data_IF_707780907303
#
_entry.id   IF_707780907303
#
_cell.length_a   1.000
_cell.length_b   1.000
_cell.length_c   1.000
_cell.angle_alpha   90.00
_cell.angle_beta   90.00
_cell.angle_gamma   90.00
#
_symmetry.space_group_name_H-M   'P 1'
#
loop_
_entity.id
_entity.type
_entity.pdbx_description
1 polymer ?
#
# COMPACT_ATOMS: atom_id res chain seq x y z
N UNK A 1 -4.81 -1.00 12.09
CA UNK A 1 -3.52 -0.59 13.06
C UNK A 1 -2.97 0.62 12.82
N UNK A 2 -2.92 1.79 13.29
CA UNK A 2 -2.82 3.32 13.44
C UNK A 2 -1.46 3.95 13.83
N UNK A 3 -1.35 4.86 13.18
CA UNK A 3 0.13 5.86 14.10
C UNK A 3 0.11 7.54 13.91
N UNK A 4 -0.19 8.19 14.96
CA UNK A 4 -0.38 9.78 14.86
C UNK A 4 1.08 10.55 14.88
N UNK A 5 0.57 11.84 14.01
CA UNK A 5 1.33 12.52 14.08
C UNK A 5 1.05 14.53 14.45
N UNK A 6 1.88 15.29 14.68
CA UNK A 6 1.18 16.31 15.30
C UNK A 6 1.08 17.17 14.37
N UNK A 7 0.03 18.49 14.12
CA UNK A 7 -0.60 18.75 13.35
C UNK A 7 0.61 20.02 12.13
N UNK A 8 2.15 20.36 13.26
CA UNK A 8 2.92 20.51 12.72
C UNK A 8 3.41 20.08 11.58
N UNK A 9 3.44 18.83 11.31
CA UNK A 9 4.36 18.04 10.54
C UNK A 9 2.77 17.58 8.83
N UNK A 10 1.91 18.37 9.44
CA UNK A 10 0.90 18.15 8.03
C UNK A 10 1.78 18.04 6.62
N UNK A 11 2.95 19.02 6.18
CA UNK A 11 3.58 19.10 5.11
C UNK A 11 4.62 17.65 4.97
N UNK A 12 4.67 17.07 5.91
CA UNK A 12 5.76 15.91 6.23
C UNK A 12 4.27 14.41 5.57
N UNK A 13 3.52 14.48 6.56
CA UNK A 13 2.48 13.29 6.21
C UNK A 13 1.53 13.64 5.08
N UNK A 14 1.88 14.39 4.12
CA UNK A 14 0.96 14.75 3.07
C UNK A 14 2.30 13.64 1.62
N UNK A 15 3.71 13.78 2.68
CA UNK A 15 4.41 12.88 1.29
C UNK A 15 4.52 11.65 1.69
N UNK A 16 4.32 11.49 2.72
CA UNK A 16 3.83 9.68 2.81
C UNK A 16 3.15 8.85 1.97
N UNK A 17 3.51 8.23 1.20
CA UNK A 17 2.49 6.87 0.48
C UNK A 17 2.77 5.69 0.71
N UNK A 18 1.42 4.94 0.96
CA UNK A 18 1.27 3.57 0.88
C UNK A 18 2.51 2.71 0.16
N UNK A 19 2.72 1.89 1.34
CA UNK A 19 4.31 1.05 1.02
C UNK A 19 5.46 1.72 1.71
N UNK A 20 5.26 3.13 2.50
CA UNK A 20 6.65 3.42 2.89
C UNK A 20 7.39 2.79 3.67
N UNK A 21 8.01 2.54 4.12
CA UNK A 21 8.47 1.83 5.77
C UNK A 21 8.94 2.88 7.09
N UNK A 22 8.78 2.55 8.00
CA UNK A 22 8.48 3.50 8.94
C UNK A 22 9.04 2.26 9.91
N UNK A 23 10.35 3.11 10.80
CA UNK A 23 11.02 2.64 11.85
C UNK A 23 10.35 2.95 12.96
N UNK A 24 9.52 2.17 13.46
CA UNK A 24 8.91 2.35 14.87
C UNK A 24 10.06 2.25 15.89
N UNK A 25 9.70 3.60 16.98
CA UNK A 25 10.68 3.71 18.03
C UNK A 25 9.50 4.50 19.44
N UNK A 26 10.29 4.20 20.87
CA UNK A 26 9.98 4.26 21.96
C UNK A 26 11.09 5.99 22.34
N UNK A 27 10.27 6.05 23.43
CA UNK A 27 11.29 7.19 24.08
C UNK A 27 11.06 6.73 25.46
N UNK A 28 11.99 7.18 26.13
CA UNK A 28 12.45 7.00 27.53
C UNK A 28 11.27 8.29 28.86
N UNK A 29 10.99 9.12 27.90
CA UNK A 29 10.09 10.30 28.42
C UNK A 29 8.46 9.68 27.92
N UNK A 30 8.08 8.93 28.68
CA UNK A 30 6.33 8.40 28.59
C UNK A 30 5.71 8.50 29.72
N UNK A 31 4.69 7.92 29.46
CA UNK A 31 3.28 7.71 30.63
C UNK A 31 3.82 6.44 31.61
N UNK A 32 4.54 6.12 30.72
CA UNK A 32 4.84 4.62 31.42
C UNK A 32 6.37 4.39 32.19
N UNK A 33 6.74 4.38 33.27
CA UNK A 33 8.06 4.49 33.85
C UNK A 33 9.09 3.38 33.13
N UNK A 34 8.62 2.27 32.70
CA UNK A 34 9.10 1.36 32.43
C UNK A 34 9.39 1.37 30.64
N UNK A 35 9.34 2.53 30.13
CA UNK A 35 9.69 2.84 28.40
C UNK A 35 10.78 2.87 28.42
N UNK A 36 11.93 3.14 27.13
CA UNK A 36 13.14 3.01 27.08
C UNK A 36 13.36 3.31 25.65
N UNK A 37 13.82 4.36 25.49
CA UNK A 37 14.77 4.56 24.04
C UNK A 37 14.91 3.95 22.94
N UNK A 38 14.42 3.56 22.20
CA UNK A 38 14.92 2.31 21.63
C UNK A 38 13.86 2.03 20.09
N UNK A 39 14.62 1.38 19.13
CA UNK A 39 13.84 1.25 17.78
C UNK A 39 12.31 -0.43 18.64
N UNK A 40 11.36 -0.21 18.22
CA UNK A 40 10.90 -1.57 18.34
C UNK A 40 9.90 -2.42 17.49
N UNK A 41 10.54 -1.99 16.08
CA UNK A 41 9.87 -2.43 15.36
C UNK A 41 10.01 -1.56 13.86
N UNK A 42 9.50 -2.58 12.83
CA UNK A 42 8.99 -1.53 11.27
C UNK A 42 7.66 -2.23 11.04
N UNK A 43 6.66 -0.40 10.63
CA UNK A 43 5.49 -0.26 9.93
C UNK A 43 5.58 -0.46 8.22
N UNK A 44 4.88 -1.16 8.03
CA UNK A 44 4.71 -0.39 6.43
C UNK A 44 3.17 0.47 6.27
N UNK A 45 3.43 1.32 5.75
CA UNK A 45 2.09 2.30 5.39
C UNK A 45 0.91 1.79 4.91
N UNK A 46 -0.21 1.81 5.25
CA UNK A 46 -1.17 1.41 4.50
C UNK A 46 -1.78 2.65 3.18
N UNK A 47 -3.26 2.45 3.01
CA UNK A 47 -3.96 3.29 1.93
C UNK A 47 -4.50 4.02 2.57
N UNK A 48 -4.97 4.21 4.33
CA UNK A 48 -6.56 4.82 4.45
C UNK A 48 -5.72 5.45 5.16
N UNK A 49 -5.40 6.60 4.79
CA UNK A 49 -4.90 8.20 5.74
C UNK A 49 -6.66 8.69 5.88
N UNK A 50 -5.92 9.50 7.16
CA UNK A 50 -7.44 10.06 7.90
C UNK A 50 -6.52 11.09 8.83
N UNK A 51 -7.65 11.51 9.06
CA UNK A 51 -8.06 13.54 10.11
C UNK A 51 -8.80 12.67 11.27
N UNK A 52 -8.48 12.80 12.61
CA UNK A 52 -9.15 12.57 13.20
C UNK A 52 -9.39 14.14 14.41
N UNK A 53 -10.66 14.10 14.94
CA UNK A 53 -11.07 14.93 15.87
C UNK A 53 -11.63 14.55 17.11
N UNK A 54 -11.58 12.93 17.34
CA UNK A 54 -11.55 12.38 18.63
C UNK A 54 -10.59 12.36 19.78
N UNK A 55 -10.52 11.89 20.95
CA UNK A 55 -9.23 11.47 21.42
C UNK A 55 -9.01 10.26 21.54
N UNK A 56 -7.61 9.44 21.06
CA UNK A 56 -7.48 7.96 20.89
C UNK A 56 -6.26 7.60 21.53
N UNK A 57 -5.42 8.42 22.08
CA UNK A 57 -4.17 8.02 23.04
C UNK A 57 -4.21 8.47 24.36
N UNK A 58 -4.05 7.58 25.45
CA UNK A 58 -4.48 7.98 26.72
C UNK A 58 -3.64 9.24 27.31
N UNK A 59 -2.50 10.27 26.45
CA UNK A 59 -2.59 11.39 26.61
C UNK A 59 -3.67 12.40 26.24
N UNK A 60 -4.40 12.20 25.39
CA UNK A 60 -5.35 12.75 24.80
C UNK A 60 -6.55 12.96 25.23
N UNK A 61 -6.31 11.75 26.00
CA UNK A 61 -7.96 11.48 27.23
C UNK A 61 -7.90 12.08 28.64
N UNK A 62 -6.57 12.49 28.86
CA UNK A 62 -6.05 12.87 29.55
C UNK A 62 -6.20 14.37 30.28
N UNK A 63 -5.36 14.90 28.91
CA UNK A 63 -5.58 16.06 28.69
C UNK A 63 -7.00 17.27 27.60
N UNK A 64 -7.81 16.23 27.47
CA UNK A 64 -8.66 16.66 26.64
C UNK A 64 -8.13 17.27 25.33
N UNK A 65 -6.98 17.36 24.52
CA UNK A 65 -6.73 18.16 23.48
C UNK A 65 -6.17 16.66 22.41
N UNK A 66 -6.66 17.15 21.47
CA UNK A 66 -6.48 16.03 20.20
C UNK A 66 -4.77 16.75 19.82
N UNK A 67 -3.78 15.90 20.12
CA UNK A 67 -2.77 16.58 20.01
C UNK A 67 -2.25 15.64 18.60
N UNK A 68 -2.38 14.42 18.47
CA UNK A 68 -1.69 13.83 17.05
C UNK A 68 -3.17 13.83 16.15
N UNK A 69 -3.72 14.60 15.47
CA UNK A 69 -4.63 14.44 14.63
C UNK A 69 -4.10 13.54 13.23
N UNK A 70 -3.03 13.80 12.90
CA UNK A 70 -2.77 13.43 11.59
C UNK A 70 -2.12 11.94 11.53
N UNK A 71 -3.23 10.89 11.05
CA UNK A 71 -3.28 9.53 11.02
C UNK A 71 -2.78 8.46 9.93
N UNK A 72 -1.44 7.99 10.22
CA UNK A 72 -1.08 7.29 9.18
C UNK A 72 -1.39 5.55 9.45
N UNK A 73 -2.04 4.45 8.21
CA UNK A 73 -2.19 3.64 8.62
C UNK A 73 -1.45 2.60 8.53
N UNK A 74 -1.29 1.57 8.86
CA UNK A 74 -0.06 0.53 9.09
C UNK A 74 -0.76 -0.94 8.37
N UNK A 75 -0.58 -1.42 7.47
CA UNK A 75 -0.92 -2.64 7.10
C UNK A 75 -0.42 -3.69 7.78
N UNK A 76 1.47 -3.48 7.96
CA UNK A 76 1.67 -4.69 8.43
C UNK A 76 2.70 -4.28 9.69
N UNK A 77 2.58 -4.72 10.70
CA UNK A 77 3.81 -4.12 12.07
C UNK A 77 4.50 -5.75 11.76
N UNK A 78 6.04 -5.44 12.30
CA UNK A 78 7.00 -6.40 12.31
C UNK A 78 7.73 -6.00 13.60
N UNK A 79 7.41 -6.83 14.67
CA UNK A 79 7.95 -6.09 16.25
C UNK A 79 8.85 -6.99 16.47
N UNK A 80 10.46 -6.73 16.97
CA UNK A 80 11.50 -7.58 17.67
C UNK A 80 11.18 -8.35 18.91
N UNK A 81 9.91 -8.11 19.64
CA UNK A 81 9.50 -9.05 20.55
C UNK A 81 8.12 -9.53 20.41
N UNK A 82 8.19 -10.48 20.86
CA UNK A 82 6.68 -11.43 20.68
C UNK A 82 5.76 -11.05 21.26
N UNK A 83 4.37 -10.31 21.10
CA UNK A 83 3.17 -9.93 22.25
C UNK A 83 2.36 -11.07 22.21
N UNK A 84 0.95 -11.20 23.11
CA UNK A 84 0.16 -12.02 22.97
C UNK A 84 -0.98 -11.72 21.74
N UNK A 85 -1.28 -12.91 21.15
CA UNK A 85 -2.89 -12.35 20.42
C UNK A 85 -3.83 -11.21 20.55
N UNK A 86 -3.57 -10.54 19.25
CA UNK A 86 -4.26 -8.85 19.05
C UNK A 86 -5.45 -8.93 19.55
N UNK A 87 -6.40 -10.14 19.28
CA UNK A 87 -7.78 -10.05 20.32
C UNK A 87 -7.97 -9.97 21.55
N UNK A 88 -6.48 -10.36 22.35
CA UNK A 88 -6.58 -9.91 23.75
C UNK A 88 -5.91 -8.49 24.21
N UNK A 89 -5.70 -7.73 23.30
CA UNK A 89 -5.39 -6.62 23.51
C UNK A 89 -6.33 -5.19 23.36
N UNK A 90 -6.41 -4.78 24.90
CA UNK A 90 -7.22 -3.48 25.40
C UNK A 90 -6.57 -2.13 25.26
N UNK A 91 -7.18 -1.03 24.82
CA UNK A 91 -6.69 -0.11 24.24
C UNK A 91 -6.23 0.39 26.09
N UNK A 92 -4.97 1.49 26.05
CA UNK A 92 -4.43 1.64 27.29
C UNK A 92 -4.99 2.87 27.57
N UNK A 93 -5.91 2.81 29.04
CA UNK A 93 -6.60 3.54 30.01
C UNK A 93 -5.71 3.55 31.37
N UNK A 94 -6.65 4.42 32.22
CA UNK A 94 -5.79 5.01 33.76
C UNK A 94 -6.33 3.84 34.38
N UNK A 95 -7.80 2.30 34.32
CA UNK A 95 -7.87 1.55 34.79
C UNK A 95 -6.86 -0.06 34.58
N UNK A 96 -6.69 0.24 33.28
CA UNK A 96 -5.82 -1.15 33.00
C UNK A 96 -4.10 -0.89 33.08
N UNK A 97 -3.65 -0.08 33.47
CA UNK A 97 -2.30 0.60 33.55
C UNK A 97 -1.59 -0.72 33.91
N UNK A 98 -1.78 -1.54 34.78
CA UNK A 98 -0.62 -2.27 35.41
C UNK A 98 -0.72 -3.63 33.70
N UNK A 99 -1.63 -3.91 33.44
CA UNK A 99 -2.00 -4.42 32.21
C UNK A 99 -0.86 -3.94 30.51
N UNK A 100 -1.48 -2.78 30.54
CA UNK A 100 -0.60 -1.92 29.64
C UNK A 100 1.36 -2.01 29.65
N UNK A 101 1.30 -1.84 31.29
CA UNK A 101 3.18 -1.68 31.53
C UNK A 101 3.36 -3.30 31.52
N UNK A 102 2.66 -4.11 31.99
CA UNK A 102 3.07 -5.47 31.50
C UNK A 102 3.61 -5.98 29.85
N UNK A 103 2.89 -5.38 28.74
CA UNK A 103 2.44 -5.38 27.65
C UNK A 103 4.02 -4.44 27.06
N UNK A 104 4.05 -3.31 27.55
CA UNK A 104 4.79 -2.09 27.16
C UNK A 104 6.74 -3.08 27.46
N UNK A 105 6.72 -3.77 28.83
CA UNK A 105 7.82 -4.64 29.12
C UNK A 105 8.45 -5.44 27.73
N UNK A 106 7.03 -6.30 27.68
CA UNK A 106 7.11 -7.40 26.85
C UNK A 106 7.41 -6.87 25.46
N UNK A 107 6.95 -5.73 25.10
CA UNK A 107 7.27 -4.90 23.27
C UNK A 107 8.88 -4.64 23.83
N UNK A 108 9.31 -4.07 25.17
CA UNK A 108 10.84 -3.79 25.02
C UNK A 108 11.28 -4.90 25.69
N UNK A 109 11.19 -5.85 25.54
CA UNK A 109 12.53 -7.36 25.90
C UNK A 109 13.53 -7.51 24.85
N UNK A 110 13.25 -7.05 23.31
CA UNK A 110 14.16 -7.42 22.40
C UNK A 110 14.45 -6.22 21.60
N UNK A 111 14.21 -4.88 22.10
CA UNK A 111 14.04 -3.77 21.37
C UNK A 111 15.68 -3.32 20.97
N UNK A 112 15.86 -2.77 19.56
CA UNK A 112 17.05 -2.05 19.63
C UNK A 112 17.51 -0.43 20.06
N UNK A 113 18.16 -0.51 21.32
CA UNK A 113 18.38 0.89 21.82
C UNK A 113 19.44 1.57 20.88
N UNK A 114 18.87 3.28 20.92
CA UNK A 114 19.05 3.92 19.94
C UNK A 114 20.37 4.55 20.01
N UNK A 115 20.81 3.93 21.62
CA UNK A 115 22.47 4.07 22.04
C UNK A 115 23.29 2.91 20.88
N UNK A 116 22.83 2.39 20.11
CA UNK A 116 23.38 1.20 19.14
C UNK A 116 23.24 1.68 17.76
N UNK A 117 22.41 2.29 17.05
CA UNK A 117 22.10 3.21 15.73
C UNK A 117 22.79 4.35 15.91
N UNK A 118 23.78 4.40 15.28
CA UNK A 118 24.53 5.32 15.00
C UNK A 118 24.10 6.34 13.97
N UNK A 119 23.46 7.31 13.82
CA UNK A 119 23.31 8.35 12.65
C UNK A 119 21.63 8.05 12.84
N UNK A 120 21.00 7.75 13.58
CA UNK A 120 19.31 7.67 13.83
C UNK A 120 18.90 9.06 14.09
N UNK A 121 17.96 9.75 13.17
CA UNK A 121 17.83 10.89 13.75
C UNK A 121 17.22 11.23 15.11
N UNK A 122 17.59 12.41 15.39
CA UNK A 122 16.73 13.59 16.68
C UNK A 122 15.24 12.95 16.26
N UNK A 123 15.09 13.17 18.12
CA UNK A 123 13.57 13.18 18.41
C UNK A 123 12.46 14.36 17.65
N UNK A 124 11.71 14.22 17.03
CA UNK A 124 10.56 14.83 16.79
C UNK A 124 10.97 15.57 15.07
N UNK A 125 11.93 14.90 14.09
CA UNK A 125 12.50 15.51 13.15
C UNK A 125 11.47 14.33 12.07
N UNK A 126 11.00 14.62 11.64
CA UNK A 126 10.44 13.76 10.19
C UNK A 126 11.10 13.88 9.36
N UNK A 127 12.13 12.58 9.20
CA UNK A 127 13.37 13.02 8.62
C UNK A 127 13.69 11.20 7.71
N UNK A 128 13.53 11.03 6.90
CA UNK A 128 14.44 9.95 6.10
C UNK A 128 15.45 9.14 7.03
N UNK A 129 15.37 8.29 7.09
CA UNK A 129 16.41 7.52 7.71
C UNK A 129 17.49 6.90 6.52
N UNK A 130 18.63 7.55 7.22
CA UNK A 130 19.64 7.09 5.41
C UNK A 130 20.24 5.50 5.31
N UNK A 131 20.33 5.09 4.66
CA UNK A 131 20.31 3.83 3.78
C UNK A 131 21.38 2.94 5.21
N UNK A 132 22.38 3.81 5.26
CA UNK A 132 23.62 2.53 6.23
C UNK A 132 22.87 2.88 7.70
N UNK A 133 21.78 3.96 8.34
CA UNK A 133 20.94 3.88 9.42
C UNK A 133 20.15 2.55 9.64
N UNK A 134 19.36 2.50 8.49
CA UNK A 134 18.57 1.48 8.09
C UNK A 134 19.02 0.11 7.72
N UNK A 135 20.42 -0.25 7.10
CA UNK A 135 20.89 -1.32 7.13
C UNK A 135 21.63 -1.31 8.70
N UNK A 136 21.61 -0.88 9.48
CA UNK A 136 21.98 -1.39 10.93
C UNK A 136 21.21 -2.26 11.85
N UNK A 137 19.48 -1.77 11.21
CA UNK A 137 18.23 -1.91 12.06
C UNK A 137 17.76 -3.49 10.75
N UNK A 138 17.99 -3.33 10.08
CA UNK A 138 17.63 -4.34 9.13
C UNK A 138 18.11 -5.61 8.90
N UNK A 139 19.38 -5.42 9.52
CA UNK A 139 20.65 -6.94 9.52
C UNK A 139 20.84 -6.93 10.90
N UNK A 140 20.17 -6.39 11.97
CA UNK A 140 20.01 -6.42 13.18
C UNK A 140 19.99 -8.59 12.96
N UNK A 141 20.37 -9.30 14.23
CA UNK A 141 19.90 -10.65 14.37
C UNK A 141 19.01 -11.07 14.68
N UNK A 142 18.05 -9.78 15.54
CA UNK A 142 16.98 -10.51 16.39
C UNK A 142 15.46 -10.73 15.37
N UNK A 143 14.80 -12.17 16.07
CA UNK A 143 13.81 -11.94 15.53
C UNK A 143 13.09 -11.12 15.09
N UNK A 144 12.14 -11.12 14.20
CA UNK A 144 10.90 -10.40 13.80
C UNK A 144 9.58 -11.11 13.66
N UNK A 145 8.32 -10.85 14.57
CA UNK A 145 7.02 -10.59 14.75
C UNK A 145 6.12 -10.03 14.42
N UNK A 146 5.55 -10.93 12.60
CA UNK A 146 4.96 -10.22 12.31
C UNK A 146 3.10 -9.84 12.97
N UNK A 147 2.84 -8.81 12.93
CA UNK A 147 1.34 -8.65 13.27
C UNK A 147 0.59 -7.93 11.60
N UNK A 148 -0.56 -8.29 11.49
CA UNK A 148 -1.28 -7.74 10.20
C UNK A 148 -2.76 -7.19 10.77
N UNK A 149 -3.91 -6.69 10.27
CA UNK A 149 -4.80 -6.36 10.29
C UNK A 149 -5.94 -7.40 9.14
N UNK A 150 -5.82 -8.84 8.93
CA UNK A 150 -6.74 -9.27 8.20
C UNK A 150 -7.89 -8.62 7.93
N UNK A 151 -8.64 -7.58 9.14
CA UNK A 151 -9.84 -7.16 8.65
C UNK A 151 -10.13 -5.70 7.98
N UNK A 152 -9.22 -5.43 7.26
CA UNK A 152 -8.36 -4.31 7.03
C UNK A 152 -9.35 -4.07 5.30
N UNK A 153 -9.56 -5.33 4.87
CA UNK A 153 -10.10 -5.27 3.65
C UNK A 153 -11.64 -4.84 3.75
N UNK A 154 -12.32 -5.58 4.47
CA UNK A 154 -14.08 -5.02 4.75
C UNK A 154 -14.09 -3.74 5.86
N UNK A 155 -13.70 -2.94 6.04
CA UNK A 155 -14.19 -1.43 7.01
C UNK A 155 -14.83 -0.79 6.29
N UNK A 156 -16.19 -0.14 6.84
CA UNK A 156 -16.68 1.30 6.71
C UNK A 156 -16.96 1.61 5.21
N UNK A 157 -17.62 1.08 4.29
CA UNK A 157 -17.61 2.11 3.32
C UNK A 157 -18.06 3.68 3.19
N UNK A 158 -18.60 4.07 4.05
CA UNK A 158 -19.34 5.80 4.64
C UNK A 158 -18.18 6.71 4.23
N UNK A 159 -17.09 6.59 4.29
CA UNK A 159 -16.62 7.58 4.10
C UNK A 159 -15.07 7.65 3.39
N UNK A 160 -14.72 6.98 2.06
CA UNK A 160 -13.52 7.08 1.13
C UNK A 160 -13.66 8.37 0.70
N UNK A 161 -12.43 9.76 1.09
CA UNK A 161 -12.04 10.28 0.91
C UNK A 161 -12.45 10.22 -0.72
N UNK A 162 -12.55 11.02 -1.47
CA UNK A 162 -12.61 11.39 -2.75
C UNK A 162 -10.79 11.20 -3.56
N UNK A 163 -10.67 9.81 -4.16
CA UNK A 163 -8.89 10.20 -4.03
C UNK A 163 -8.79 10.53 -5.71
N UNK A 164 -8.13 11.96 -5.93
CA UNK A 164 -8.20 12.85 -7.28
C UNK A 164 -7.18 12.06 -7.81
N UNK A 165 -6.93 11.57 -9.34
CA UNK A 165 -6.44 11.12 -10.39
C UNK A 165 -5.51 11.82 -10.71
N UNK A 166 -4.24 11.56 -10.25
CA UNK A 166 -2.89 12.30 -10.74
C UNK A 166 -2.30 12.35 -11.88
N UNK A 167 -1.62 12.96 -12.54
CA UNK A 167 -0.45 12.85 -13.53
C UNK A 167 0.52 12.45 -13.23
N UNK A 168 0.58 10.98 -14.33
CA UNK A 168 1.79 10.04 -13.63
C UNK A 168 3.25 10.37 -14.46
N UNK A 169 4.65 10.90 -14.07
CA UNK A 169 5.18 11.41 -14.56
C UNK A 169 6.55 10.09 -14.70
N UNK A 170 6.44 9.40 -13.29
CA UNK A 170 7.00 8.12 -13.65
C UNK A 170 6.45 6.95 -12.75
N UNK A 171 6.21 5.86 -12.45
CA UNK A 171 5.36 4.59 -11.94
C UNK A 171 6.49 4.53 -11.00
N UNK A 172 7.60 4.80 -11.00
CA UNK A 172 8.56 4.32 -9.39
C UNK A 172 8.01 4.88 -8.29
N UNK A 173 7.37 6.21 -8.63
CA UNK A 173 6.73 7.37 -7.64
C UNK A 173 5.83 6.60 -7.28
N UNK A 174 4.79 5.94 -8.06
CA UNK A 174 3.48 5.59 -7.72
C UNK A 174 3.52 4.39 -6.92
N UNK A 175 4.55 3.12 -7.08
CA UNK A 175 4.60 2.25 -6.56
C UNK A 175 5.94 1.85 -5.78
N UNK A 176 6.02 2.54 -4.59
CA UNK A 176 6.90 2.65 -3.88
C UNK A 176 6.47 0.97 -2.78
N UNK A 177 5.73 0.18 -3.24
CA UNK A 177 5.40 -0.84 -2.27
C UNK A 177 6.34 -2.13 -2.94
N UNK A 178 6.47 -1.69 -3.98
CA UNK A 178 7.44 -2.82 -3.94
C UNK A 178 8.83 -3.08 -4.13
N UNK A 179 9.47 -1.69 -4.60
CA UNK A 179 10.65 -1.70 -3.64
C UNK A 179 10.85 -1.89 -1.99
N UNK A 180 9.73 -1.41 -1.30
CA UNK A 180 9.56 -1.71 0.02
C UNK A 180 9.70 -3.36 -0.06
N UNK A 181 8.60 -4.13 -0.65
CA UNK A 181 9.02 -5.54 -0.10
C UNK A 181 10.18 -6.51 -0.65
N UNK A 182 11.21 -5.78 -1.85
CA UNK A 182 12.70 -5.87 -1.75
C UNK A 182 13.75 -6.13 -0.35
N UNK A 183 13.15 -5.03 0.74
CA UNK A 183 13.85 -4.83 1.85
C UNK A 183 13.66 -5.92 2.42
N UNK A 184 12.06 -6.27 2.60
CA UNK A 184 11.92 -7.42 3.24
C UNK A 184 12.28 -9.13 2.50
N UNK A 185 12.58 -9.13 1.76
CA UNK A 185 13.01 -10.01 1.17
C UNK A 185 14.87 -10.73 1.67
N UNK A 186 15.59 -8.99 2.20
CA UNK A 186 16.88 -9.63 2.82
C UNK A 186 16.44 -10.09 4.30
N UNK A 187 15.78 -9.48 5.06
CA UNK A 187 14.71 -10.14 6.65
C UNK A 187 14.15 -11.24 6.43
N UNK A 188 13.82 -11.71 5.17
CA UNK A 188 12.88 -13.21 5.28
C UNK A 188 13.04 -14.03 6.30
N UNK A 189 14.67 -14.38 6.34
CA UNK A 189 14.77 -15.83 7.35
C UNK A 189 14.43 -15.37 8.93
N UNK A 190 14.42 -14.02 9.32
CA UNK A 190 14.44 -13.27 10.92
C UNK A 190 12.62 -13.42 11.19
N UNK A 191 11.85 -13.45 9.94
CA UNK A 191 10.35 -13.46 10.38
C UNK A 191 9.70 -14.91 10.84
N UNK A 192 9.11 -14.60 12.29
CA UNK A 192 8.81 -15.87 12.45
C UNK A 192 7.17 -16.03 12.99
N UNK A 193 6.67 -16.62 11.69
CA UNK A 193 5.30 -16.60 11.89
C UNK A 193 4.72 -18.31 12.57
N UNK A 194 3.87 -18.65 12.95
CA UNK A 194 3.34 -19.89 13.10
C UNK A 194 2.95 -20.54 12.05
N UNK A 195 3.20 -20.47 10.61
CA UNK A 195 3.31 -21.73 10.05
C UNK A 195 4.48 -21.29 8.87
N UNK A 196 6.21 -21.79 8.96
CA UNK A 196 7.00 -21.32 8.70
C UNK A 196 7.12 -21.73 7.09
N UNK A 197 6.16 -22.82 6.37
CA UNK A 197 6.52 -23.61 5.42
C UNK A 197 5.51 -22.72 4.11
N UNK A 198 4.41 -22.06 4.52
CA UNK A 198 3.63 -21.40 3.69
C UNK A 198 3.89 -19.99 2.80
N UNK A 199 4.94 -19.13 4.26
CA UNK A 199 4.74 -17.56 3.92
C UNK A 199 6.16 -17.58 3.29
N UNK A 200 7.14 -18.20 2.85
CA UNK A 200 8.48 -18.08 1.99
C UNK A 200 7.71 -18.34 0.72
N UNK A 201 7.10 -18.90 0.33
CA UNK A 201 6.49 -19.13 -0.97
C UNK A 201 5.04 -18.64 -1.53
N UNK A 202 4.55 -17.83 -0.65
CA UNK A 202 3.62 -16.98 -1.01
C UNK A 202 3.98 -15.69 -1.18
N UNK A 203 5.10 -15.08 -1.08
CA UNK A 203 5.66 -13.96 -1.09
C UNK A 203 6.66 -14.06 -2.29
N UNK A 204 7.29 -14.71 -2.70
CA UNK A 204 7.92 -15.21 -3.72
C UNK A 204 6.95 -14.87 -4.69
N UNK A 205 5.30 -15.65 -4.46
CA UNK A 205 4.64 -15.70 -5.66
C UNK A 205 4.10 -13.87 -5.61
N UNK A 206 4.21 -13.48 -4.24
CA UNK A 206 3.34 -11.78 -4.63
C UNK A 206 4.59 -11.05 -4.76
N UNK A 207 5.51 -11.49 -4.68
CA UNK A 207 6.56 -10.21 -5.29
C UNK A 207 6.92 -10.49 -6.63
N UNK A 208 6.88 -11.51 -7.18
CA UNK A 208 6.68 -12.18 -8.71
C UNK A 208 5.42 -11.30 -9.33
N UNK A 209 4.55 -11.35 -8.71
CA UNK A 209 3.16 -10.97 -9.02
C UNK A 209 3.16 -9.60 -8.84
N UNK A 210 3.87 -8.88 -8.10
CA UNK A 210 3.57 -7.41 -8.33
C UNK A 210 4.84 -7.12 -8.73
N UNK A 211 5.96 -7.54 -9.04
CA UNK A 211 7.09 -7.49 -10.54
C UNK A 211 6.52 -6.89 -12.01
N UNK A 212 5.83 -8.20 -12.03
CA UNK A 212 5.10 -8.27 -13.37
C UNK A 212 4.34 -7.27 -13.56
N UNK A 213 3.48 -7.06 -12.31
CA UNK A 213 2.00 -5.79 -12.45
C UNK A 213 2.87 -4.34 -12.75
N UNK A 214 4.13 -3.98 -12.45
CA UNK A 214 4.88 -2.95 -12.38
C UNK A 214 5.20 -2.80 -13.15
N UNK A 215 6.06 -3.96 -14.39
CA UNK A 215 6.78 -3.89 -15.24
C UNK A 215 5.69 -3.75 -16.51
N UNK A 216 4.44 -3.83 -16.13
CA UNK A 216 3.67 -3.87 -17.37
C UNK A 216 2.61 -2.44 -17.19
N UNK A 217 2.84 -2.01 -16.50
CA UNK A 217 2.29 -0.86 -16.31
C UNK A 217 3.40 0.27 -16.70
N UNK A 218 4.31 0.04 -16.59
CA UNK A 218 5.90 1.14 -16.95
C UNK A 218 6.01 1.18 -18.65
N UNK A 219 5.34 -0.34 -18.71
CA UNK A 219 5.45 -0.31 -20.53
C UNK A 219 3.97 0.33 -20.89
N UNK A 220 2.74 0.29 -20.44
CA UNK A 220 1.66 1.08 -20.67
C UNK A 220 1.92 2.67 -20.48
N UNK A 221 2.78 3.09 -19.67
CA UNK A 221 3.21 4.37 -19.39
C UNK A 221 3.59 4.67 -20.36
N UNK A 222 4.67 4.21 -21.05
CA UNK A 222 5.39 4.61 -22.30
C UNK A 222 4.63 4.71 -23.41
N UNK A 223 4.25 3.61 -23.71
CA UNK A 223 3.44 2.94 -24.78
C UNK A 223 2.33 4.74 -25.25
N UNK A 224 1.39 5.03 -23.55
CA UNK A 224 0.76 6.12 -24.17
C UNK A 224 1.55 7.42 -24.29
N UNK A 225 2.24 7.90 -23.42
CA UNK A 225 2.93 8.63 -23.41
C UNK A 225 3.53 9.34 -25.03
N UNK A 226 4.12 8.19 -25.45
CA UNK A 226 4.57 7.93 -26.51
C UNK A 226 3.40 8.35 -27.82
N UNK A 227 2.36 7.37 -27.51
CA UNK A 227 1.51 8.37 -28.64
C UNK A 227 0.55 9.41 -27.76
N UNK A 228 1.05 10.34 -27.25
CA UNK A 228 1.19 11.61 -26.63
C UNK A 228 -0.50 12.13 -25.58
N UNK A 229 -0.59 11.02 -25.10
CA UNK A 229 -1.91 10.61 -23.98
C UNK A 229 -1.33 11.29 -22.71
N UNK A 230 -2.15 11.98 -21.79
CA UNK A 230 -2.04 12.36 -20.31
C UNK A 230 -2.05 11.16 -19.60
N UNK A 231 -1.51 10.80 -18.98
CA UNK A 231 -1.71 9.51 -18.08
C UNK A 231 -1.83 9.52 -16.72
N UNK A 232 -2.97 9.34 -16.06
CA UNK A 232 -3.05 8.93 -14.63
C UNK A 232 -3.29 7.85 -13.89
N UNK A 233 -3.01 7.88 -12.54
CA UNK A 233 -3.76 6.98 -10.95
C UNK A 233 -3.56 7.43 -9.73
N UNK A 234 -4.43 6.74 -9.15
CA UNK A 234 -4.58 6.95 -7.81
C UNK A 234 -4.44 5.56 -7.27
N UNK A 235 -4.50 5.79 -5.51
CA UNK A 235 -4.82 4.38 -5.07
C UNK A 235 -5.52 3.06 -5.70
N UNK A 236 -6.38 3.45 -6.20
CA UNK A 236 -7.57 2.43 -6.67
C UNK A 236 -6.88 1.97 -8.95
N UNK A 237 -7.12 3.39 -8.96
CA UNK A 237 -7.04 3.36 -10.65
C UNK A 237 -5.59 2.81 -10.72
N UNK A 238 -5.31 1.81 -11.12
CA UNK A 238 -3.90 1.24 -12.06
C UNK A 238 -3.40 2.38 -12.89
N UNK A 239 -4.41 2.37 -13.93
CA UNK A 239 -3.75 3.84 -15.33
C UNK A 239 -5.29 4.24 -15.77
N UNK A 240 -5.27 5.30 -15.61
CA UNK A 240 -6.63 5.89 -16.78
C UNK A 240 -5.24 6.59 -17.80
N UNK A 241 -5.59 6.72 -19.21
CA UNK A 241 -4.87 7.18 -20.14
C UNK A 241 -6.21 8.04 -20.84
N UNK A 242 -5.72 9.55 -21.29
CA UNK A 242 -6.42 10.44 -22.04
C UNK A 242 -6.17 11.08 -23.16
N UNK A 243 -6.39 11.18 -24.44
CA UNK A 243 -6.07 12.01 -25.37
C UNK A 243 -6.91 13.59 -25.75
N UNK A 244 -7.93 13.60 -24.77
CA UNK A 244 -9.24 14.70 -24.80
C UNK A 244 -10.57 14.28 -25.51
N UNK A 245 -10.02 13.19 -26.62
CA UNK A 245 -10.99 12.66 -27.44
C UNK A 245 -11.14 11.43 -27.25
N UNK A 246 -10.35 10.39 -26.39
CA UNK A 246 -10.37 8.99 -26.36
C UNK A 246 -9.91 8.41 -25.28
N UNK A 247 -10.31 7.78 -24.87
CA UNK A 247 -9.86 7.20 -22.89
C UNK A 247 -9.60 5.62 -23.26
N UNK A 248 -8.41 5.29 -22.04
CA UNK A 248 -8.29 3.90 -21.98
C UNK A 248 -8.66 4.19 -20.30
N UNK A 249 -9.09 3.03 -19.89
CA UNK A 249 -8.89 2.41 -18.44
C UNK A 249 -8.64 1.24 -18.07
N UNK A 250 -7.52 1.27 -17.51
CA UNK A 250 -6.74 -0.14 -17.81
C UNK A 250 -6.80 -0.91 -16.19
N UNK A 251 -6.83 -1.93 -16.13
CA UNK A 251 -7.13 -2.79 -15.15
C UNK A 251 -5.79 -3.88 -15.15
N UNK A 252 -4.32 -4.09 -14.42
CA UNK A 252 -3.85 -4.67 -14.70
C UNK A 252 -3.66 -6.21 -13.28
N UNK A 253 -3.50 -7.38 -13.68
CA UNK A 253 -3.72 -8.33 -13.47
C UNK A 253 -2.86 -9.42 -13.31
N UNK A 254 -1.90 -9.54 -12.13
CA UNK A 254 -1.54 -10.78 -12.50
C UNK A 254 -2.08 -12.44 -12.64
N UNK A 255 -1.79 -12.94 -13.67
CA UNK A 255 -2.02 -13.84 -13.44
C UNK A 255 -1.29 -15.31 -14.02
N UNK A 256 -1.78 -16.25 -13.75
CA UNK A 256 -1.15 -17.34 -14.27
C UNK A 256 -2.60 -18.25 -15.03
N UNK A 257 -1.94 -19.59 -15.99
CA UNK A 257 -2.95 -20.04 -16.67
C UNK A 257 -4.28 -20.46 -15.88
N UNK A 258 -3.79 -20.92 -14.34
CA UNK A 258 -4.74 -21.78 -13.78
C UNK A 258 -5.64 -20.36 -12.75
N UNK A 259 -5.56 -19.43 -12.85
CA UNK A 259 -6.44 -18.04 -12.29
C UNK A 259 -6.73 -17.48 -12.83
N UNK A 260 -6.81 -17.33 -14.32
CA UNK A 260 -7.52 -16.31 -15.06
C UNK A 260 -8.74 -15.68 -14.76
N UNK A 261 -10.03 -16.10 -14.97
CA UNK A 261 -11.15 -16.12 -14.25
C UNK A 261 -11.46 -15.60 -12.93
N UNK A 262 -11.03 -16.01 -12.05
CA UNK A 262 -10.81 -15.38 -10.81
C UNK A 262 -10.06 -13.73 -10.66
N UNK A 263 -9.32 -13.34 -11.45
CA UNK A 263 -9.01 -12.58 -11.42
C UNK A 263 -9.40 -11.72 -12.37
N UNK A 264 -9.83 -12.02 -13.67
CA UNK A 264 -10.58 -11.26 -14.25
C UNK A 264 -11.95 -11.06 -13.81
N UNK A 265 -12.36 -11.81 -12.65
CA UNK A 265 -13.94 -11.36 -12.10
C UNK A 265 -13.90 -10.12 -11.35
N UNK A 266 -12.47 -10.15 -10.39
CA UNK A 266 -12.08 -8.71 -9.82
C UNK A 266 -11.79 -7.87 -10.46
N UNK A 267 -10.75 -7.89 -11.50
CA UNK A 267 -10.48 -6.35 -12.26
C UNK A 267 -12.01 -6.45 -13.14
N UNK A 268 -13.20 -6.84 -13.47
CA UNK A 268 -14.40 -6.55 -14.26
C UNK A 268 -15.13 -5.50 -13.38
N UNK A 269 -15.22 -5.97 -12.08
CA UNK A 269 -15.71 -5.48 -10.68
C UNK A 269 -15.19 -4.35 -10.40
N UNK A 270 -13.72 -3.96 -10.76
CA UNK A 270 -12.96 -2.64 -10.19
C UNK A 270 -13.12 -2.23 -11.54
N UNK A 271 -12.88 -2.22 -12.60
CA UNK A 271 -12.99 -1.31 -14.22
C UNK A 271 -14.50 -1.02 -13.97
N UNK A 272 -15.57 -1.49 -13.23
CA UNK A 272 -16.74 -0.87 -13.71
C UNK A 272 -17.42 0.24 -12.39
N UNK A 273 -16.41 -0.43 -11.02
CA UNK A 273 -16.56 0.74 -10.03
C UNK A 273 -15.46 1.96 -10.48
N UNK A 274 -14.55 1.80 -10.40
CA UNK A 274 -13.36 3.08 -11.10
C UNK A 274 -13.94 4.00 -12.25
N UNK A 275 -14.42 3.25 -12.97
CA UNK A 275 -15.32 3.87 -14.41
C UNK A 275 -16.23 4.67 -13.19
N UNK A 276 -17.33 4.65 -12.75
CA UNK A 276 -18.17 5.06 -11.93
C UNK A 276 -17.98 6.11 -11.13
N UNK A 277 -17.07 5.94 -10.22
CA UNK A 277 -17.28 6.61 -8.89
C UNK A 277 -15.77 7.64 -9.16
N UNK A 278 -14.52 7.56 -10.16
CA UNK A 278 -13.59 8.11 -10.62
C UNK A 278 -13.23 8.33 -11.61
N UNK A 279 -13.22 7.49 -13.17
CA UNK A 279 -13.56 8.17 -14.29
C UNK A 279 -14.44 9.44 -14.73
N UNK A 280 -15.64 9.10 -14.51
CA UNK A 280 -17.02 9.63 -14.64
C UNK A 280 -16.67 11.24 -13.87
N UNK A 281 -16.47 11.39 -12.61
CA UNK A 281 -15.77 12.46 -11.76
C UNK A 281 -15.21 13.20 -12.51
N UNK A 282 -13.67 12.65 -12.49
CA UNK A 282 -12.78 13.44 -13.26
C UNK A 282 -13.31 13.76 -14.62
N UNK A 283 -13.79 13.48 -15.48
CA UNK A 283 -14.25 13.63 -16.79
C UNK A 283 -15.35 14.40 -16.71
N UNK A 284 -16.38 14.77 -15.94
CA UNK A 284 -16.65 15.95 -15.77
C UNK A 284 -16.29 17.32 -14.94
N UNK A 285 -15.35 16.91 -14.00
CA UNK A 285 -14.38 17.96 -13.11
C UNK A 285 -13.95 19.08 -14.22
N UNK A 286 -12.98 18.37 -15.20
CA UNK A 286 -12.24 18.83 -16.87
C UNK A 286 -12.78 19.02 -17.71
N UNK A 287 -13.99 18.68 -17.82
CA UNK A 287 -15.20 19.02 -19.06
C UNK A 287 -14.57 18.23 -20.15
N UNK A 288 -13.74 16.60 -20.04
CA UNK A 288 -13.54 16.52 -20.91
C UNK A 288 -14.75 15.67 -22.09
N UNK A 289 -14.84 15.86 -23.16
CA UNK A 289 -15.78 15.75 -24.14
C UNK A 289 -15.16 14.15 -25.08
N UNK A 290 -14.88 13.48 -24.27
CA UNK A 290 -14.67 12.01 -24.48
C UNK A 290 -15.61 11.01 -25.66
N UNK A 291 -14.90 10.82 -27.12
CA UNK A 291 -15.91 10.03 -27.83
C UNK A 291 -16.02 8.38 -27.65
N UNK A 292 -14.82 8.29 -27.59
CA UNK A 292 -14.52 6.46 -27.38
C UNK A 292 -14.09 6.77 -25.93
N UNK A 293 -14.80 5.40 -25.18
CA UNK A 293 -14.19 5.17 -24.13
C UNK A 293 -13.88 3.36 -23.81
N UNK A 294 -12.70 3.17 -23.24
CA UNK A 294 -12.12 1.50 -23.61
C UNK A 294 -12.03 1.53 -21.94
N UNK A 295 -12.56 0.27 -21.37
CA UNK A 295 -12.26 -0.71 -20.80
C UNK A 295 -11.20 -1.86 -20.70
N UNK A 296 -10.09 -1.80 -20.37
CA UNK A 296 -9.02 -2.81 -21.01
C UNK A 296 -8.80 -3.79 -19.45
N UNK A 297 -8.98 -4.79 -19.23
CA UNK A 297 -7.88 -6.09 -18.71
C UNK A 297 -6.66 -6.17 -19.68
N UNK A 298 -5.57 -5.94 -18.63
CA UNK A 298 -4.35 -6.42 -19.21
C UNK A 298 -3.68 -7.45 -18.40
N UNK A 299 -3.70 -8.61 -18.22
CA UNK A 299 -3.43 -10.03 -17.27
C UNK A 299 -1.80 -9.83 -17.95
N UNK A 300 -1.01 -10.52 -17.06
CA UNK A 300 0.47 -10.92 -16.89
C UNK A 300 1.16 -12.11 -17.61
N UNK A 301 -0.05 -12.44 -18.33
CA UNK A 301 0.30 -13.75 -19.26
C UNK A 301 -0.91 -13.92 -19.89
N UNK A 302 -0.50 -14.79 -21.07
CA UNK A 302 -1.90 -14.54 -22.47
C UNK A 302 -2.76 -15.40 -21.50
N UNK A 303 -4.14 -15.34 -21.94
CA UNK A 303 -5.05 -16.16 -21.63
C UNK A 303 -5.66 -16.83 -22.07
N UNK A 304 -5.52 -18.23 -22.04
CA UNK A 304 -5.81 -19.29 -22.78
C UNK A 304 -7.30 -19.78 -23.21
N UNK A 305 -8.26 -19.27 -21.92
CA UNK A 305 -9.66 -19.39 -21.83
C UNK A 305 -10.71 -18.71 -22.95
N UNK A 306 -10.45 -18.89 -24.28
CA UNK A 306 -11.24 -18.08 -25.30
C UNK A 306 -12.75 -18.06 -25.06
N UNK A 307 -13.58 -18.65 -23.97
CA UNK A 307 -14.87 -18.70 -23.68
C UNK A 307 -15.31 -17.35 -23.19
N UNK A 308 -14.33 -17.52 -22.04
CA UNK A 308 -14.09 -16.05 -21.00
C UNK A 308 -13.65 -14.93 -21.72
N UNK A 309 -12.86 -15.14 -22.41
CA UNK A 309 -12.33 -14.06 -23.40
C UNK A 309 -13.81 -12.93 -23.86
N UNK A 310 -14.11 -13.70 -24.88
CA UNK A 310 -15.39 -13.82 -25.45
C UNK A 310 -16.38 -13.44 -24.84
N UNK A 311 -16.50 -13.42 -23.41
CA UNK A 311 -17.34 -13.01 -22.43
C UNK A 311 -17.06 -11.86 -22.08
N UNK A 312 -15.72 -11.40 -20.99
CA UNK A 312 -15.45 -10.10 -20.90
C UNK A 312 -15.96 -9.10 -22.43
N UNK A 313 -15.23 -9.48 -23.61
CA UNK A 313 -15.38 -8.47 -24.72
C UNK A 313 -17.16 -8.16 -25.28
N UNK A 314 -17.60 -9.30 -24.76
CA UNK A 314 -19.75 -9.17 -25.06
C UNK A 314 -19.88 -7.81 -23.74
N UNK A 315 -19.38 -8.09 -22.60
CA UNK A 315 -19.43 -6.92 -21.82
C UNK A 315 -18.89 -5.24 -22.19
N UNK A 316 -18.25 -5.24 -23.31
CA UNK A 316 -17.31 -4.16 -23.72
C UNK A 316 -16.37 -4.49 -23.22
N UNK A 317 -15.55 -5.34 -22.44
CA UNK A 317 -14.21 -5.23 -21.86
C UNK A 317 -13.30 -5.86 -22.77
N UNK A 318 -11.87 -4.69 -23.56
CA UNK A 318 -11.08 -5.49 -23.91
C UNK A 318 -9.77 -6.31 -22.59
N UNK A 319 -9.38 -7.24 -23.66
CA UNK A 319 -8.01 -7.98 -23.14
C UNK A 319 -7.33 -7.60 -23.95
N UNK A 320 -6.35 -7.32 -23.10
CA UNK A 320 -4.86 -6.82 -23.75
C UNK A 320 -4.01 -7.41 -23.07
N UNK A 321 -2.56 -7.84 -24.09
CA UNK A 321 -1.05 -7.89 -23.23
C UNK A 321 -0.28 -7.00 -24.02
N UNK A 322 0.63 -6.57 -22.77
CA UNK A 322 1.50 -5.80 -23.25
C UNK A 322 3.13 -6.21 -23.56
N UNK A 323 3.27 -6.54 -24.62
CA UNK A 323 4.92 -6.98 -24.81
C UNK A 323 5.78 -5.66 -25.17
N UNK A 324 6.31 -4.97 -24.49
CA UNK A 324 7.55 -4.18 -24.70
C UNK A 324 7.27 -2.68 -25.39
N UNK A 325 6.85 -2.08 -26.45
CA UNK A 325 6.17 -1.29 -26.69
C UNK A 325 4.93 -0.80 -27.07
N UNK A 326 4.32 -2.30 -27.40
CA UNK A 326 2.76 -2.82 -27.74
C UNK A 326 1.80 -3.28 -26.96
N UNK A 327 0.84 -2.85 -26.68
CA UNK A 327 -0.37 -3.61 -26.39
C UNK A 327 -1.16 -4.07 -27.44
N UNK A 328 -1.27 -5.68 -27.34
CA UNK A 328 -1.81 -6.72 -28.21
C UNK A 328 -3.00 -7.15 -27.75
N UNK A 329 -4.21 -6.82 -28.56
CA UNK A 329 -5.43 -7.78 -28.30
C UNK A 329 -5.09 -9.30 -28.53
N UNK A 330 -6.17 -8.81 -27.44
CA UNK A 330 -6.42 -10.99 -27.33
C UNK A 330 -7.98 -11.59 -27.27
N UNK A 331 -8.36 -11.44 -28.67
CA UNK A 331 -9.67 -11.56 -28.99
C UNK A 331 -10.00 -10.55 -29.69
N UNK A 332 -11.27 -9.65 -29.14
CA UNK A 332 -11.56 -8.79 -30.14
C UNK A 332 -10.64 -7.17 -29.75
N UNK A 333 -9.93 -6.30 -30.96
CA UNK A 333 -9.89 -5.45 -30.86
C UNK A 333 -10.66 -4.29 -30.05
N UNK A 334 -10.17 -4.07 -28.68
CA UNK A 334 -10.82 -2.68 -28.25
C UNK A 334 -10.20 -1.43 -28.44
N UNK A 335 -9.67 -0.76 -29.96
CA UNK A 335 -9.11 0.26 -30.17
C UNK A 335 -7.40 0.02 -29.69
N UNK A 336 -6.93 -1.47 -29.75
CA UNK A 336 -5.61 -1.33 -29.45
C UNK A 336 -4.82 -1.13 -30.39
N UNK A 337 -5.14 -1.27 -31.60
CA UNK A 337 -5.09 -1.37 -33.15
C UNK A 337 -4.43 0.01 -33.61
N UNK A 338 -5.33 1.03 -32.72
CA UNK A 338 -5.44 2.64 -32.91
C UNK A 338 -4.37 3.46 -31.97
N UNK A 339 -3.56 2.37 -31.37
CA UNK A 339 -2.13 3.24 -29.69
C UNK A 339 -1.03 2.96 -30.79
#
# INVERSE_FOLDING_TARGET
MTWGLEEKHRKGWERIRSGDVFFIHSTHNSFFNNAKSGIIGIGVVGSNFSIKNNHLWLYEHQHHENRWPLLVPLSEIYLFSQLPDTSSWESPNIDNKSQSEKLISQLLKNYIPLSNVKGFPQMGSFSAVSKEVANQILFDKRPLYEYSDESSIEGDIEALRPTKLEKVNNISESFRYADTLKVFDSIKQRIVSETPGLYSKNNELLAKAEEAHCNILQQLLEIFKQKGYDVRSNPHVDLFAHDGSRAFLIEVKSTENRNFRTQARKGLAQLLEYDYFEVNRFVSEENLHLKDKYRILVPSQSPKDNNYIEFLNNLNIGVGIVNRDVIKPVGEDFGFSKL
#
